data_IF_576644122722
#
_entry.id   IF_576644122722
#
_cell.length_a   1.000
_cell.length_b   1.000
_cell.length_c   1.000
_cell.angle_alpha   90.00
_cell.angle_beta   90.00
_cell.angle_gamma   90.00
#
_symmetry.space_group_name_H-M   'P 1'
#
loop_
_entity.id
_entity.type
_entity.pdbx_description
1 polymer ?
#
# COMPACT_ATOMS: atom_id res chain seq x y z
N UNK A 1 -65.17 -0.18 -51.55
CA UNK A 1 -63.59 0.28 -52.20
C UNK A 1 -63.01 1.12 -51.28
N UNK A 2 -61.31 -0.16 -50.96
CA UNK A 2 -60.56 0.03 -49.22
C UNK A 2 -59.62 1.29 -49.70
N UNK A 3 -59.28 1.79 -49.16
CA UNK A 3 -58.39 3.13 -48.72
C UNK A 3 -57.77 2.86 -47.80
N UNK A 4 -56.64 1.72 -47.31
CA UNK A 4 -55.42 1.79 -46.50
C UNK A 4 -55.09 2.50 -45.75
N UNK A 5 -54.71 3.58 -44.82
CA UNK A 5 -53.68 4.57 -44.58
C UNK A 5 -52.60 3.65 -44.52
N UNK A 6 -51.27 4.64 -44.58
CA UNK A 6 -49.95 4.38 -44.85
C UNK A 6 -49.56 4.02 -42.92
N UNK A 7 -49.00 2.68 -42.78
CA UNK A 7 -48.10 2.73 -41.95
C UNK A 7 -46.87 3.49 -41.71
N UNK A 8 -46.95 4.24 -40.48
CA UNK A 8 -45.53 5.18 -40.45
C UNK A 8 -44.48 4.43 -39.75
N UNK A 9 -43.24 3.86 -40.70
CA UNK A 9 -42.38 3.32 -40.40
C UNK A 9 -41.44 3.60 -38.87
N UNK A 10 -41.49 2.88 -37.87
CA UNK A 10 -40.69 3.77 -36.52
C UNK A 10 -38.74 3.36 -36.93
N UNK A 11 -38.64 4.71 -36.93
CA UNK A 11 -37.46 4.61 -37.28
C UNK A 11 -36.46 4.08 -35.90
N UNK A 12 -36.07 3.12 -36.01
CA UNK A 12 -35.29 2.95 -34.85
C UNK A 12 -34.20 4.15 -34.59
N UNK A 13 -34.20 4.43 -33.97
CA UNK A 13 -33.23 5.53 -33.69
C UNK A 13 -32.22 4.74 -32.96
N UNK A 14 -30.63 4.54 -33.57
CA UNK A 14 -29.90 3.69 -33.60
C UNK A 14 -29.30 4.75 -32.03
N UNK A 15 -29.39 4.06 -31.21
CA UNK A 15 -28.41 4.00 -29.71
C UNK A 15 -26.62 4.92 -30.23
N UNK A 16 -26.65 5.94 -29.27
CA UNK A 16 -25.09 6.49 -29.58
C UNK A 16 -24.48 5.72 -29.43
N UNK A 17 -23.38 5.09 -29.79
CA UNK A 17 -22.39 3.95 -29.90
C UNK A 17 -21.98 4.26 -28.28
N UNK A 18 -21.53 3.29 -27.58
CA UNK A 18 -21.18 3.37 -26.40
C UNK A 18 -19.50 3.91 -26.27
N UNK A 19 -18.97 4.53 -26.08
CA UNK A 19 -18.07 4.98 -26.09
C UNK A 19 -16.99 4.26 -25.35
N UNK A 20 -16.36 3.32 -25.67
CA UNK A 20 -15.36 2.61 -25.27
C UNK A 20 -14.33 3.27 -24.27
N UNK A 21 -13.53 2.90 -23.29
CA UNK A 21 -12.93 3.80 -22.52
C UNK A 21 -11.78 3.29 -23.38
N UNK A 22 -11.00 4.81 -23.72
CA UNK A 22 -9.50 4.75 -24.66
C UNK A 22 -8.79 4.21 -24.22
N UNK A 23 -8.13 2.84 -24.47
CA UNK A 23 -7.05 2.36 -23.97
C UNK A 23 -5.82 3.27 -23.52
N UNK A 24 -5.20 2.88 -22.02
CA UNK A 24 -4.63 3.97 -21.16
C UNK A 24 -3.56 3.61 -22.69
N UNK A 25 -3.10 4.94 -22.81
CA UNK A 25 -2.47 5.37 -23.25
C UNK A 25 -0.75 5.32 -22.90
N UNK A 26 -0.13 4.19 -23.34
CA UNK A 26 1.71 3.49 -22.71
C UNK A 26 2.32 4.42 -23.03
N UNK A 27 2.70 5.71 -21.75
CA UNK A 27 3.28 6.32 -21.72
C UNK A 27 4.70 6.51 -22.36
N UNK A 28 5.18 6.11 -23.82
CA UNK A 28 6.40 6.08 -23.92
C UNK A 28 7.47 7.39 -23.53
N UNK A 29 8.45 6.68 -22.68
CA UNK A 29 9.52 7.71 -21.85
C UNK A 29 10.20 7.60 -23.09
N UNK A 30 10.10 9.54 -23.61
CA UNK A 30 10.83 9.79 -24.78
C UNK A 30 12.37 10.51 -24.00
N UNK A 31 13.50 10.29 -24.61
CA UNK A 31 14.82 10.26 -24.18
C UNK A 31 14.80 12.20 -23.74
N UNK A 32 14.03 12.72 -24.25
CA UNK A 32 13.72 14.08 -23.91
C UNK A 32 13.15 14.39 -22.60
N UNK A 33 12.13 13.57 -22.63
CA UNK A 33 10.74 13.97 -20.84
C UNK A 33 12.45 13.06 -19.97
N UNK A 34 12.99 12.04 -19.95
CA UNK A 34 14.29 11.46 -18.93
C UNK A 34 15.57 12.80 -18.90
N UNK A 35 15.72 13.85 -19.81
CA UNK A 35 16.37 14.95 -19.95
C UNK A 35 15.93 16.02 -18.91
N UNK A 36 14.48 16.11 -19.48
CA UNK A 36 13.89 17.02 -18.37
C UNK A 36 13.30 17.16 -17.17
N UNK A 37 13.73 15.82 -16.54
CA UNK A 37 13.34 15.15 -15.25
C UNK A 37 14.76 15.00 -14.15
N UNK A 38 15.66 14.91 -14.66
CA UNK A 38 17.25 14.64 -14.79
C UNK A 38 17.32 16.08 -13.84
N UNK A 39 17.48 17.20 -14.27
CA UNK A 39 18.07 18.80 -13.20
C UNK A 39 17.73 18.59 -11.67
N UNK A 40 16.20 18.33 -11.73
CA UNK A 40 15.77 18.10 -10.24
C UNK A 40 16.48 17.46 -9.84
N UNK A 41 16.60 16.43 -9.78
CA UNK A 41 17.28 15.75 -8.69
C UNK A 41 18.76 15.41 -8.72
N UNK A 42 19.96 16.03 -9.58
CA UNK A 42 20.84 16.58 -9.78
C UNK A 42 20.78 17.93 -8.82
N UNK A 43 20.08 19.16 -8.97
CA UNK A 43 20.29 20.05 -8.58
C UNK A 43 20.50 19.59 -7.21
N UNK A 44 19.29 18.52 -6.41
CA UNK A 44 18.88 18.17 -5.24
C UNK A 44 20.92 18.19 -4.35
N UNK A 45 20.85 16.75 -5.14
CA UNK A 45 21.83 16.00 -4.78
C UNK A 45 23.14 17.65 -4.44
N UNK A 46 23.72 18.10 -5.63
CA UNK A 46 24.32 19.19 -5.27
C UNK A 46 24.00 20.31 -4.14
N UNK A 47 22.84 20.67 -4.40
CA UNK A 47 22.77 21.60 -2.92
C UNK A 47 23.06 20.67 -1.68
N UNK A 48 22.56 19.44 -1.90
CA UNK A 48 22.50 18.60 -0.41
C UNK A 48 24.53 18.76 -0.01
N UNK A 49 25.04 18.47 -1.29
CA UNK A 49 26.62 17.88 -0.95
C UNK A 49 27.07 19.56 -0.95
N UNK A 50 26.85 20.84 -1.49
CA UNK A 50 27.20 22.16 -0.67
C UNK A 50 27.04 22.56 0.26
N UNK A 51 25.53 22.16 0.73
CA UNK A 51 25.09 22.45 2.33
C UNK A 51 25.70 21.44 3.33
N UNK A 52 26.14 20.30 3.22
CA UNK A 52 27.16 19.88 3.87
C UNK A 52 28.34 20.17 4.14
N UNK A 53 29.06 20.51 2.91
CA UNK A 53 30.27 21.33 2.40
C UNK A 53 30.72 22.79 3.46
N UNK A 54 29.36 23.67 3.11
CA UNK A 54 29.19 25.08 3.58
C UNK A 54 28.62 24.94 4.92
N UNK A 55 28.43 23.74 5.79
CA UNK A 55 28.23 24.17 7.08
C UNK A 55 27.04 25.21 6.91
N UNK A 56 25.55 24.61 6.00
CA UNK A 56 24.15 25.67 6.22
C UNK A 56 23.87 25.28 7.29
N UNK A 57 23.32 26.81 7.76
CA UNK A 57 22.89 26.58 8.91
C UNK A 57 21.09 27.20 8.42
N UNK A 58 19.83 25.79 8.15
CA UNK A 58 18.60 25.76 7.99
C UNK A 58 17.95 26.55 9.29
N UNK A 59 16.30 26.92 8.96
CA UNK A 59 15.66 27.49 9.79
C UNK A 59 15.61 26.71 11.07
N UNK A 60 14.95 26.75 11.91
CA UNK A 60 14.83 26.12 13.12
C UNK A 60 16.08 25.07 13.61
N UNK A 61 17.42 25.12 13.70
CA UNK A 61 18.35 25.18 13.93
C UNK A 61 19.35 24.09 13.47
N UNK A 62 18.72 23.61 12.33
CA UNK A 62 18.95 22.30 11.56
C UNK A 62 20.63 22.68 11.02
N UNK A 63 21.49 22.10 11.23
CA UNK A 63 22.90 22.08 11.10
C UNK A 63 23.50 21.12 9.90
N UNK A 64 23.50 21.69 8.43
CA UNK A 64 23.81 20.52 7.71
C UNK A 64 25.46 19.79 7.73
N UNK A 65 25.85 20.35 9.03
CA UNK A 65 26.89 19.60 9.12
C UNK A 65 26.77 18.73 9.76
N UNK A 66 25.60 18.23 10.22
CA UNK A 66 25.51 16.88 11.12
C UNK A 66 25.14 15.79 10.11
N UNK A 67 24.46 15.82 9.05
CA UNK A 67 24.28 15.63 8.09
C UNK A 67 25.12 14.49 6.97
N UNK A 68 25.37 13.09 6.69
CA UNK A 68 25.89 12.69 5.89
C UNK A 68 25.92 13.13 4.61
N UNK A 69 27.19 13.14 3.61
CA UNK A 69 27.22 13.86 2.40
C UNK A 69 26.84 12.65 1.43
N UNK A 70 26.36 13.10 0.13
CA UNK A 70 25.35 12.01 -0.54
C UNK A 70 26.05 10.73 -0.52
N UNK A 71 27.80 11.25 -0.96
CA UNK A 71 28.61 10.20 -1.00
C UNK A 71 29.14 9.54 0.13
N UNK A 72 28.73 9.62 1.09
CA UNK A 72 28.70 8.56 2.48
C UNK A 72 27.39 7.50 2.49
N UNK A 73 26.22 8.45 2.47
CA UNK A 73 24.92 7.52 2.03
C UNK A 73 25.10 6.42 0.79
N UNK A 74 25.65 7.06 -0.23
CA UNK A 74 26.18 5.86 -1.29
C UNK A 74 26.96 5.08 -1.25
N UNK A 75 28.40 5.48 -0.34
CA UNK A 75 29.58 4.38 0.26
C UNK A 75 28.52 3.05 1.08
N UNK A 76 28.00 4.19 2.17
CA UNK A 76 27.41 3.39 3.04
C UNK A 76 26.46 2.45 2.41
N UNK A 77 25.51 2.45 1.30
CA UNK A 77 24.28 1.88 0.67
C UNK A 77 25.31 0.36 0.30
N UNK A 78 26.31 0.82 -0.58
CA UNK A 78 27.52 -0.32 -1.22
C UNK A 78 27.92 -1.09 -0.35
N UNK A 79 27.94 -0.76 0.82
CA UNK A 79 28.93 -2.04 1.64
C UNK A 79 27.45 -2.43 2.38
N UNK A 80 26.37 -1.85 2.86
CA UNK A 80 25.46 -2.84 2.94
C UNK A 80 25.26 -4.27 1.87
N UNK A 81 25.47 -4.00 0.63
CA UNK A 81 25.47 -4.78 0.09
C UNK A 81 26.47 -5.94 -0.20
N UNK A 82 27.33 -4.93 -0.88
CA UNK A 82 28.61 -6.19 -0.99
C UNK A 82 30.00 -6.49 0.07
N UNK A 83 29.53 -5.78 1.87
CA UNK A 83 30.25 -5.75 2.63
C UNK A 83 31.65 -4.96 2.46
N UNK A 84 32.68 -5.00 3.47
CA UNK A 84 34.18 -4.90 3.42
C UNK A 84 34.37 -3.51 3.46
N UNK A 85 33.63 -2.25 3.22
CA UNK A 85 33.71 -0.65 3.10
C UNK A 85 33.94 -0.47 4.35
N UNK A 86 32.60 -0.77 5.28
CA UNK A 86 32.74 -0.07 6.53
C UNK A 86 32.51 -1.04 7.84
N UNK A 87 33.01 -0.74 8.59
CA UNK A 87 33.06 -1.57 9.75
C UNK A 87 31.79 -1.43 10.22
N UNK A 88 30.75 -2.93 10.72
CA UNK A 88 29.46 -2.75 11.14
C UNK A 88 28.79 -3.84 10.89
N UNK A 89 27.80 -4.46 11.94
CA UNK A 89 26.98 -5.51 12.04
C UNK A 89 26.30 -5.60 10.32
N UNK A 90 25.93 -5.09 9.79
CA UNK A 90 25.10 -4.27 8.47
C UNK A 90 25.74 -5.11 7.26
N UNK A 91 27.25 -4.75 7.81
CA UNK A 91 27.95 -5.15 6.27
C UNK A 91 27.88 -6.25 5.20
N UNK A 92 27.10 -6.45 4.26
CA UNK A 92 27.44 -7.37 3.56
C UNK A 92 25.99 -8.06 3.62
N UNK A 93 25.38 -7.67 4.79
CA UNK A 93 23.52 -8.95 5.64
C UNK A 93 22.49 -8.17 4.93
N UNK A 94 22.25 -7.20 4.23
CA UNK A 94 21.10 -6.18 3.61
C UNK A 94 20.12 -7.22 3.11
N UNK A 95 20.47 -8.41 2.41
CA UNK A 95 19.44 -9.01 1.84
C UNK A 95 18.71 -9.79 2.88
N UNK A 96 19.31 -10.10 3.88
CA UNK A 96 18.62 -11.06 5.21
C UNK A 96 17.30 -10.09 5.99
N UNK A 97 17.83 -8.58 5.99
CA UNK A 97 17.00 -7.47 6.47
C UNK A 97 15.80 -7.21 5.26
N UNK A 98 15.81 -7.72 4.01
CA UNK A 98 14.99 -7.22 3.12
C UNK A 98 14.15 -8.68 3.30
N UNK A 99 14.70 -9.69 2.95
CA UNK A 99 14.19 -10.84 2.82
C UNK A 99 12.50 -11.03 4.70
N UNK A 100 13.17 -10.51 5.67
CA UNK A 100 12.65 -10.23 6.72
C UNK A 100 11.59 -9.74 6.89
N UNK A 101 11.85 -8.29 6.42
CA UNK A 101 10.65 -7.47 5.61
C UNK A 101 9.47 -7.65 5.22
N UNK A 102 10.46 -8.32 3.96
CA UNK A 102 8.76 -8.81 2.66
C UNK A 102 8.54 -9.95 3.22
N UNK A 103 8.93 -10.68 4.13
CA UNK A 103 8.15 -12.13 4.84
C UNK A 103 7.04 -11.44 5.75
N UNK A 104 7.73 -10.50 6.95
CA UNK A 104 6.76 -10.11 7.59
C UNK A 104 5.23 -9.13 6.99
N UNK A 105 5.48 -7.77 5.99
CA UNK A 105 4.72 -7.35 5.06
C UNK A 105 3.80 -8.44 4.37
N UNK A 106 4.60 -9.32 3.72
CA UNK A 106 3.79 -10.17 2.48
C UNK A 106 2.64 -10.92 3.53
N UNK A 107 2.91 -11.55 4.88
CA UNK A 107 2.38 -12.40 6.08
C UNK A 107 1.48 -11.25 6.63
N UNK A 108 1.86 -10.40 7.28
CA UNK A 108 0.19 -9.30 7.54
C UNK A 108 -0.32 -9.20 6.65
N UNK A 109 -0.84 -8.65 5.43
CA UNK A 109 -0.81 -8.30 4.01
C UNK A 109 -2.08 -9.58 3.86
N UNK A 110 -1.31 -10.93 3.59
CA UNK A 110 -1.66 -11.92 3.31
C UNK A 110 -3.16 -12.53 4.23
N UNK A 111 -2.74 -12.17 5.53
CA UNK A 111 -4.18 -12.17 6.77
C UNK A 111 -5.03 -11.02 6.51
N UNK A 112 -4.53 -9.93 6.50
CA UNK A 112 -5.43 -8.84 6.09
C UNK A 112 -6.37 -9.33 5.33
N UNK A 113 -6.01 -9.29 4.04
CA UNK A 113 -6.68 -9.94 2.61
C UNK A 113 -7.62 -11.22 2.77
N UNK A 114 -6.80 -11.97 3.44
CA UNK A 114 -8.22 -13.09 3.94
C UNK A 114 -9.37 -13.09 4.85
N UNK A 115 -9.10 -12.33 5.60
CA UNK A 115 -10.09 -11.95 6.61
C UNK A 115 -11.05 -10.50 5.83
N UNK A 116 -10.46 -9.56 5.42
CA UNK A 116 -10.97 -8.51 5.47
C UNK A 116 -11.53 -8.30 4.00
N UNK A 117 -11.58 -9.50 2.94
CA UNK A 117 -11.88 -9.62 1.75
C UNK A 117 -13.68 -10.18 1.65
N UNK A 118 -13.09 -11.55 2.41
CA UNK A 118 -14.89 -11.96 2.72
C UNK A 118 -15.62 -11.52 3.42
N UNK A 119 -15.30 -10.68 4.78
CA UNK A 119 -16.03 -9.87 5.72
C UNK A 119 -16.19 -8.51 5.01
N UNK A 120 -15.81 -7.81 3.88
CA UNK A 120 -15.98 -6.80 3.76
C UNK A 120 -17.02 -7.33 2.78
N UNK A 121 -16.99 -8.45 2.06
CA UNK A 121 -18.15 -8.38 1.02
C UNK A 121 -19.24 -9.23 1.50
N UNK A 122 -18.95 -9.65 3.14
CA UNK A 122 -20.13 -10.11 3.62
C UNK A 122 -21.10 -8.90 4.33
N UNK A 123 -19.83 -7.05 4.86
CA UNK A 123 -20.26 -6.28 5.46
C UNK A 123 -21.72 -5.74 4.26
N UNK A 124 -21.23 -5.53 2.66
CA UNK A 124 -21.72 -4.96 1.93
C UNK A 124 -22.71 -5.15 1.75
N UNK A 125 -23.59 -6.44 1.82
CA UNK A 125 -24.45 -7.48 1.16
C UNK A 125 -25.12 -7.64 2.11
N UNK A 126 -25.07 -7.65 3.73
CA UNK A 126 -26.21 -8.20 4.85
C UNK A 126 -26.19 -6.98 5.23
N UNK A 127 -26.77 -6.43 5.45
CA UNK A 127 -27.80 -5.09 6.36
C UNK A 127 -27.32 -5.76 7.52
N UNK A 128 -27.66 -6.63 8.07
CA UNK A 128 -27.80 -7.21 9.55
C UNK A 128 -26.42 -7.10 10.15
N UNK A 129 -25.50 -7.85 8.99
CA UNK A 129 -23.79 -7.52 9.48
C UNK A 129 -23.50 -6.17 9.23
N UNK A 130 -23.90 -5.22 8.59
CA UNK A 130 -23.59 -4.36 8.73
C UNK A 130 -24.12 -3.23 10.02
N UNK A 131 -25.42 -3.20 10.40
CA UNK A 131 -25.50 -2.59 11.49
C UNK A 131 -24.33 -3.61 12.61
N UNK A 132 -24.12 -4.52 12.95
CA UNK A 132 -23.71 -4.97 14.00
C UNK A 132 -22.38 -4.60 14.31
N UNK A 133 -21.50 -4.65 12.77
CA UNK A 133 -20.26 -4.16 12.86
C UNK A 133 -19.83 -2.62 12.67
N UNK A 134 -20.60 -1.95 11.90
CA UNK A 134 -20.63 -0.76 11.87
C UNK A 134 -20.02 -0.11 13.10
N UNK A 135 -20.80 0.30 13.82
CA UNK A 135 -20.26 0.60 14.93
C UNK A 135 -19.05 0.83 15.43
N UNK A 136 -18.65 -0.69 15.74
CA UNK A 136 -16.92 -0.82 16.38
C UNK A 136 -16.12 -0.82 14.93
N UNK A 137 -16.48 -1.05 14.11
CA UNK A 137 -15.48 -0.36 12.99
C UNK A 137 -15.39 1.16 12.92
N UNK A 138 -16.50 1.86 13.26
CA UNK A 138 -16.31 3.19 13.26
C UNK A 138 -15.62 4.05 14.84
N UNK A 139 -15.51 2.90 15.94
CA UNK A 139 -14.95 2.93 16.84
C UNK A 139 -13.12 2.77 16.65
N UNK A 140 -12.87 1.49 15.98
CA UNK A 140 -11.79 1.26 15.94
C UNK A 140 -11.11 2.19 14.76
N UNK A 141 -11.56 2.32 13.72
CA UNK A 141 -10.80 2.77 12.61
C UNK A 141 -10.34 4.18 12.84
N UNK A 142 -10.63 5.07 13.66
CA UNK A 142 -10.08 6.17 13.90
C UNK A 142 -8.72 6.34 14.88
N UNK A 143 -8.69 5.08 15.16
CA UNK A 143 -7.36 5.02 16.03
C UNK A 143 -6.23 4.75 15.48
N UNK A 144 -5.00 5.44 15.41
CA UNK A 144 -3.80 5.39 14.24
C UNK A 144 -2.66 3.78 15.02
N UNK A 145 -2.91 2.87 13.74
CA UNK A 145 -1.72 1.66 14.04
C UNK A 145 -1.18 1.64 14.53
N UNK A 146 0.13 3.04 14.87
CA UNK A 146 1.13 3.22 15.84
C UNK A 146 0.82 3.12 16.85
N UNK A 147 -0.15 3.60 17.80
CA UNK A 147 -0.68 3.57 19.10
C UNK A 147 -1.10 2.07 19.62
N UNK A 148 -1.05 1.21 18.57
CA UNK A 148 -1.23 -0.24 19.06
C UNK A 148 0.34 -0.74 19.45
N UNK A 149 1.25 -0.37 18.91
CA UNK A 149 3.05 -1.35 19.25
C UNK A 149 2.60 -1.48 20.67
N UNK A 150 2.31 -0.55 21.57
CA UNK A 150 3.15 -1.28 22.68
C UNK A 150 2.04 -2.24 23.31
N UNK A 151 0.41 -2.08 22.88
CA UNK A 151 -0.11 -2.51 23.40
C UNK A 151 0.00 -4.57 22.72
N UNK A 152 0.48 -4.05 21.20
CA UNK A 152 0.90 -5.55 20.61
C UNK A 152 1.96 -6.09 20.71
N UNK A 153 3.07 -6.07 21.53
CA UNK A 153 4.41 -6.06 22.37
C UNK A 153 3.93 -6.80 23.68
N UNK A 154 3.07 -6.22 24.47
CA UNK A 154 2.90 -6.49 25.79
C UNK A 154 2.03 -8.12 25.50
N UNK A 155 0.59 -7.81 24.52
CA UNK A 155 -0.15 -9.22 24.83
C UNK A 155 0.52 -10.20 23.86
N UNK A 156 0.89 -9.97 22.64
CA UNK A 156 1.20 -10.72 21.53
C UNK A 156 2.62 -11.52 21.58
N UNK A 157 3.58 -10.43 22.65
CA UNK A 157 5.14 -10.68 22.82
C UNK A 157 5.92 -9.60 21.89
N UNK A 158 7.02 -9.54 22.23
CA UNK A 158 7.85 -8.99 21.01
C UNK A 158 8.40 -10.26 20.00
N UNK A 159 8.76 -9.62 19.00
CA UNK A 159 9.38 -10.35 17.76
C UNK A 159 8.34 -10.38 16.33
N UNK A 160 8.51 -10.91 15.58
CA UNK A 160 7.66 -11.04 14.66
C UNK A 160 6.49 -11.16 14.36
N UNK A 161 5.04 -11.32 15.27
CA UNK A 161 4.21 -11.62 15.41
C UNK A 161 3.38 -10.19 15.82
N UNK A 162 4.35 -9.78 16.71
CA UNK A 162 3.80 -8.07 16.87
C UNK A 162 3.94 -7.76 16.10
N UNK A 163 5.23 -7.46 14.80
CA UNK A 163 5.37 -6.40 13.67
C UNK A 163 3.66 -7.37 12.45
N UNK A 164 3.65 -8.31 12.49
CA UNK A 164 2.84 -9.04 11.59
C UNK A 164 1.40 -8.46 12.29
N UNK A 165 1.08 -8.48 13.30
CA UNK A 165 -0.05 -7.90 13.73
C UNK A 165 -0.48 -6.48 13.03
N UNK A 166 0.96 -5.89 13.59
CA UNK A 166 0.79 -3.91 12.92
C UNK A 166 0.13 -3.88 11.62
N UNK A 167 0.96 -4.77 10.62
CA UNK A 167 0.94 -5.14 9.30
C UNK A 167 -0.30 -5.24 9.17
N UNK A 168 -1.10 -6.65 9.89
CA UNK A 168 -2.04 -7.05 9.33
C UNK A 168 -3.50 -5.13 9.68
N UNK A 169 -3.23 -5.12 10.86
CA UNK A 169 -4.20 -3.86 11.32
C UNK A 169 -4.45 -2.42 10.11
N UNK A 170 -2.43 -2.77 9.53
CA UNK A 170 -2.95 -1.09 8.36
C UNK A 170 -3.56 -1.78 7.15
N UNK A 171 -3.18 -2.63 7.15
CA UNK A 171 -3.92 -3.13 5.66
C UNK A 171 -5.53 -3.30 5.46
N UNK A 172 -5.76 -4.13 7.17
CA UNK A 172 -7.05 -4.08 7.45
C UNK A 172 -8.06 -3.47 6.77
N UNK A 173 -8.29 -2.54 7.58
CA UNK A 173 -9.38 -1.67 7.28
C UNK A 173 -9.67 -1.02 5.91
N UNK A 174 -8.33 -0.78 5.04
CA UNK A 174 -8.81 -0.15 4.32
C UNK A 174 -9.35 -0.97 2.92
N UNK A 175 -8.63 -2.15 3.18
CA UNK A 175 -9.02 -3.19 2.54
C UNK A 175 -10.69 -4.00 2.61
N UNK A 176 -10.79 -3.92 4.15
CA UNK A 176 -12.58 -3.97 4.33
C UNK A 176 -13.52 -3.18 3.89
N UNK A 177 -13.21 -1.70 3.85
CA UNK A 177 -13.72 -0.76 3.71
C UNK A 177 -13.73 -0.93 2.05
N UNK A 178 -12.95 -0.74 1.19
CA UNK A 178 -12.80 -0.33 -0.11
C UNK A 178 -13.69 -1.67 -0.75
N UNK A 179 -13.33 -3.01 0.00
CA UNK A 179 -14.69 -4.48 -0.73
C UNK A 179 -16.37 -4.40 -0.53
N UNK A 180 -16.36 -3.56 0.87
CA UNK A 180 -17.79 -3.70 1.52
C UNK A 180 -18.31 -2.56 0.25
N UNK A 181 -17.24 -1.72 0.27
CA UNK A 181 -18.30 -0.42 -0.92
C UNK A 181 -18.74 -1.30 -1.96
N UNK A 182 -17.54 -1.62 -2.50
CA UNK A 182 -17.61 -2.62 -3.90
C UNK A 182 -18.64 -3.93 -3.91
N UNK A 183 -18.65 -4.32 -2.88
CA UNK A 183 -20.17 -5.29 -2.50
C UNK A 183 -21.35 -4.46 -2.61
N UNK A 184 -21.00 -3.63 -2.36
CA UNK A 184 -22.77 -2.57 -1.95
C UNK A 184 -23.37 -2.29 -3.43
N UNK A 185 -22.48 -1.53 -4.04
CA UNK A 185 -22.43 -1.19 -5.93
C UNK A 185 -22.89 -2.26 -6.45
N UNK A 186 -22.52 -3.53 -6.26
CA UNK A 186 -23.47 -4.85 -6.86
C UNK A 186 -24.76 -4.48 -7.65
N UNK A 187 -25.11 -4.33 -8.75
CA UNK A 187 -26.63 -3.80 -9.34
C UNK A 187 -27.67 -5.03 -9.06
N UNK A 188 -28.35 -4.52 -8.22
CA UNK A 188 -29.68 -5.20 -7.86
C UNK A 188 -30.17 -6.46 -8.99
N UNK A 189 -30.51 -6.25 -9.92
CA UNK A 189 -30.76 -6.58 -11.02
C UNK A 189 -29.95 -8.34 -11.50
N UNK A 190 -28.36 -7.84 -11.21
CA UNK A 190 -27.56 -9.45 -10.89
C UNK A 190 -27.96 -10.46 -9.84
N UNK A 191 -28.57 -9.90 -9.35
CA UNK A 191 -28.70 -10.67 -8.07
C UNK A 191 -30.07 -11.08 -8.13
N UNK A 192 -30.94 -10.42 -8.87
CA UNK A 192 -31.96 -10.44 -9.15
C UNK A 192 -32.42 -11.93 -10.44
N UNK A 193 -31.39 -11.57 -11.01
CA UNK A 193 -31.37 -12.41 -12.55
C UNK A 193 -30.75 -13.85 -12.10
N UNK A 194 -29.81 -13.86 -10.98
CA UNK A 194 -29.10 -14.62 -10.35
C UNK A 194 -29.97 -15.83 -9.66
N UNK A 195 -31.21 -14.67 -9.04
CA UNK A 195 -32.51 -15.44 -8.12
C UNK A 195 -33.12 -16.06 -9.26
N UNK A 196 -33.33 -15.74 -10.06
CA UNK A 196 -34.11 -16.40 -11.15
C UNK A 196 -34.41 -17.84 -11.45
N UNK A 197 -32.49 -17.71 -12.13
CA UNK A 197 -31.78 -18.93 -12.37
C UNK A 197 -31.33 -19.77 -10.57
N UNK A 198 -32.47 -19.86 -10.16
CA UNK A 198 -32.34 -20.77 -8.41
C UNK A 198 -31.40 -20.54 -7.68
N UNK A 199 -30.37 -19.82 -7.88
CA UNK A 199 -29.39 -19.98 -7.00
C UNK A 199 -29.44 -19.39 -5.46
N UNK A 200 -29.22 -19.99 -4.83
CA UNK A 200 -28.66 -20.20 -3.27
C UNK A 200 -28.22 -18.78 -2.77
N UNK A 201 -28.46 -18.30 -1.56
CA UNK A 201 -27.44 -16.93 -1.48
C UNK A 201 -26.07 -16.61 -1.52
N UNK A 202 -25.33 -18.08 -0.73
CA UNK A 202 -24.10 -18.28 -0.58
C UNK A 202 -23.30 -18.36 -1.88
N UNK A 203 -24.04 -18.99 -2.78
CA UNK A 203 -23.52 -19.17 -4.32
C UNK A 203 -23.70 -17.69 -5.39
N UNK A 204 -24.98 -16.84 -4.95
CA UNK A 204 -24.67 -15.50 -5.67
C UNK A 204 -23.84 -14.80 -4.67
N UNK A 205 -23.09 -14.76 -3.63
CA UNK A 205 -21.98 -14.05 -3.05
C UNK A 205 -20.74 -14.74 -3.89
N UNK A 206 -20.41 -15.85 -3.65
CA UNK A 206 -19.43 -16.19 -4.11
C UNK A 206 -19.18 -16.06 -6.08
N UNK A 207 -20.30 -16.12 -6.77
CA UNK A 207 -20.31 -16.18 -8.40
C UNK A 207 -20.57 -15.06 -8.98
N UNK A 208 -21.29 -14.12 -8.16
CA UNK A 208 -21.95 -12.88 -8.70
C UNK A 208 -21.49 -11.70 -8.03
N UNK A 209 -21.27 -11.67 -6.80
CA UNK A 209 -21.38 -10.97 -5.92
C UNK A 209 -19.45 -10.43 -6.22
N UNK A 210 -18.78 -11.67 -5.09
CA UNK A 210 -17.41 -11.54 -5.32
C UNK A 210 -16.17 -11.48 -6.75
N UNK A 211 -16.80 -11.78 -7.63
CA UNK A 211 -16.43 -11.26 -9.20
C UNK A 211 -16.58 -10.03 -9.63
N UNK A 212 -18.02 -9.76 -9.34
CA UNK A 212 -18.49 -8.14 -10.09
C UNK A 212 -17.72 -7.30 -8.51
N UNK A 213 -17.01 -7.76 -7.64
CA UNK A 213 -16.67 -6.54 -6.73
C UNK A 213 -14.74 -6.95 -6.96
N UNK A 214 -14.43 -7.06 -8.08
CA UNK A 214 -12.86 -7.54 -7.92
C UNK A 214 -12.31 -6.00 -8.25
N UNK A 215 -12.53 -5.24 -8.87
CA UNK A 215 -12.30 -4.26 -8.82
C UNK A 215 -11.56 -3.17 -8.07
N UNK A 216 -12.72 -3.30 -7.04
CA UNK A 216 -13.00 -2.95 -5.76
C UNK A 216 -12.09 -3.04 -4.75
N UNK A 217 -12.06 -4.63 -4.88
CA UNK A 217 -11.08 -5.41 -4.12
C UNK A 217 -9.69 -4.74 -4.11
N UNK A 218 -9.57 -4.89 -5.58
CA UNK A 218 -7.95 -4.80 -6.10
C UNK A 218 -7.75 -3.24 -5.41
N UNK A 219 -8.37 -2.29 -5.84
CA UNK A 219 -8.40 -1.03 -5.10
C UNK A 219 -7.98 -0.89 -3.59
N UNK A 220 -8.38 -1.78 -3.00
CA UNK A 220 -8.24 -1.59 -1.63
C UNK A 220 -6.98 -2.68 -1.25
N UNK A 221 -6.79 -3.77 -1.83
CA UNK A 221 -5.59 -4.53 -1.75
C UNK A 221 -4.37 -3.41 -1.98
N UNK A 222 -4.43 -2.66 -3.32
CA UNK A 222 -3.72 -1.79 -3.28
C UNK A 222 -3.51 -0.37 -2.54
N UNK A 223 -4.22 0.06 -1.92
CA UNK A 223 -4.16 1.04 -0.52
C UNK A 223 -3.91 0.38 0.44
N UNK A 224 -4.43 -0.72 0.95
CA UNK A 224 -3.67 -1.89 1.82
C UNK A 224 -1.91 -2.00 2.11
N UNK A 225 -1.83 -2.48 0.78
CA UNK A 225 -0.63 -2.90 0.52
C UNK A 225 0.68 -1.69 0.85
N UNK A 226 0.44 -0.18 0.10
CA UNK A 226 0.89 0.97 0.52
C UNK A 226 1.52 0.98 2.13
N UNK A 227 0.10 1.07 2.54
CA UNK A 227 -0.46 1.47 4.26
C UNK A 227 0.60 -0.11 5.26
N UNK A 228 0.33 -1.04 4.45
CA UNK A 228 1.15 -2.32 4.96
C UNK A 228 2.57 -2.17 4.69
N UNK A 229 3.50 -2.07 3.69
CA UNK A 229 4.56 -1.34 3.66
C UNK A 229 5.44 -0.33 4.34
N UNK A 230 4.55 1.01 4.60
CA UNK A 230 4.89 2.22 5.45
C UNK A 230 4.79 2.22 6.75
N UNK A 231 3.86 1.03 7.94
CA UNK A 231 3.49 0.61 9.07
C UNK A 231 4.62 -0.35 9.35
N UNK A 232 4.86 -1.25 8.20
CA UNK A 232 6.01 -2.19 8.58
C UNK A 232 6.84 -1.82 10.24
N UNK A 233 7.54 -0.67 8.73
CA UNK A 233 8.88 -0.11 9.68
C UNK A 233 8.63 0.33 11.22
N UNK A 234 7.25 0.88 11.31
CA UNK A 234 7.21 0.98 13.05
C UNK A 234 7.29 -0.52 13.86
N UNK A 235 6.41 -1.16 12.96
CA UNK A 235 6.22 -2.73 14.15
C UNK A 235 8.01 -3.25 14.49
N UNK A 236 9.35 -3.32 13.13
CA UNK A 236 9.90 -3.25 13.05
C UNK A 236 10.96 -2.74 13.97
N UNK A 237 10.72 -1.46 14.19
CA UNK A 237 11.42 -0.61 15.42
C UNK A 237 10.89 -1.14 16.28
N UNK A 238 10.18 -1.48 17.09
CA UNK A 238 9.54 -1.74 18.26
C UNK A 238 10.01 -3.24 19.21
N UNK A 239 10.46 -3.88 18.49
CA UNK A 239 10.99 -5.61 18.45
C UNK A 239 11.26 -6.57 18.12
N UNK A 240 12.31 -6.01 17.34
CA UNK A 240 12.62 -6.86 16.10
C UNK A 240 13.88 -6.73 15.64
N UNK A 241 14.95 -7.72 15.84
CA UNK A 241 16.14 -7.58 15.80
C UNK A 241 17.07 -7.80 14.04
N UNK A 242 16.02 -8.09 13.33
CA UNK A 242 16.35 -8.09 11.82
C UNK A 242 15.70 -7.64 11.15
N UNK A 243 15.49 -6.92 10.33
CA UNK A 243 14.89 -6.30 9.13
C UNK A 243 14.94 -4.59 9.15
N UNK A 244 14.53 -4.24 7.87
CA UNK A 244 15.04 -2.69 7.43
C UNK A 244 14.53 -1.60 8.68
N UNK A 245 13.05 -1.76 9.40
CA UNK A 245 12.92 -1.00 10.27
C UNK A 245 14.00 -0.99 11.51
N UNK A 246 14.39 -2.31 11.46
CA UNK A 246 14.88 -2.88 12.99
C UNK A 246 16.33 -1.74 12.26
N UNK A 247 16.75 -2.37 11.37
CA UNK A 247 18.34 -1.29 11.34
C UNK A 247 18.20 0.22 10.94
N UNK A 248 16.84 0.81 11.07
CA UNK A 248 16.40 2.46 10.68
C UNK A 248 17.08 2.67 12.82
N UNK A 249 16.13 1.89 13.44
CA UNK A 249 16.82 1.80 15.13
C UNK A 249 17.65 1.25 15.39
N UNK A 250 18.34 1.14 15.02
CA UNK A 250 19.93 0.72 14.99
C UNK A 250 20.90 2.01 15.31
N UNK A 251 20.96 2.64 13.84
CA UNK A 251 21.17 3.73 13.55
C UNK A 251 20.62 5.09 14.26
N UNK A 252 19.52 4.93 14.56
CA UNK A 252 18.73 6.03 15.52
C UNK A 252 19.53 5.78 16.91
N UNK A 253 19.47 4.67 17.49
CA UNK A 253 20.78 3.85 18.47
C UNK A 253 22.07 4.62 19.03
N UNK A 254 22.82 4.56 17.50
CA UNK A 254 24.27 4.60 17.56
C UNK A 254 23.98 6.28 16.92
N UNK A 255 23.03 6.77 16.20
CA UNK A 255 23.44 8.32 15.97
C UNK A 255 23.49 8.16 14.30
N UNK A 256 23.84 6.85 13.90
CA UNK A 256 24.46 6.50 12.16
C UNK A 256 23.39 7.01 11.07
N UNK A 257 23.49 8.58 11.29
CA UNK A 257 22.47 9.00 10.11
C UNK A 257 22.34 8.28 8.41
N UNK A 258 23.91 8.30 8.43
CA UNK A 258 23.93 7.48 6.72
C UNK A 258 23.53 6.41 7.27
N UNK A 259 23.16 5.65 7.78
CA UNK A 259 22.64 4.08 8.13
C UNK A 259 21.02 4.42 7.83
N UNK A 260 20.35 5.05 8.87
CA UNK A 260 18.82 5.53 8.82
C UNK A 260 19.05 5.71 6.97
N UNK A 261 19.43 6.96 6.65
CA UNK A 261 18.85 7.28 4.89
C UNK A 261 19.20 6.14 4.27
N UNK A 262 20.05 5.24 4.82
CA UNK A 262 20.40 4.10 3.39
C UNK A 262 19.47 3.01 3.58
N UNK A 263 18.39 3.43 4.57
CA UNK A 263 17.69 2.13 5.31
C UNK A 263 16.08 2.63 4.69
N UNK A 264 16.09 3.97 4.56
CA UNK A 264 14.88 5.02 4.08
C UNK A 264 15.01 4.97 2.49
N UNK A 265 15.98 4.41 2.08
CA UNK A 265 15.97 4.75 0.24
C UNK A 265 15.99 3.36 0.12
N UNK A 266 16.30 2.14 0.65
CA UNK A 266 16.19 0.84 0.30
C UNK A 266 14.56 0.55 0.28
N UNK A 267 14.18 0.70 1.75
CA UNK A 267 12.87 0.71 1.49
C UNK A 267 11.53 1.62 0.85
N UNK A 268 12.31 2.70 0.47
CA UNK A 268 11.16 3.63 -0.97
C UNK A 268 12.02 3.00 -2.27
N UNK A 269 12.64 2.39 -2.11
CA UNK A 269 12.75 1.94 -3.48
C UNK A 269 12.17 0.41 -3.88
N UNK A 270 12.31 -0.48 -2.70
CA UNK A 270 11.40 -1.59 -2.54
C UNK A 270 9.78 -1.18 -2.44
N UNK A 271 9.24 -0.13 -2.20
CA UNK A 271 8.40 0.41 -2.15
C UNK A 271 7.19 0.99 -3.30
N UNK A 272 8.50 1.02 -4.61
CA UNK A 272 8.07 1.92 -5.66
C UNK A 272 6.84 0.78 -6.43
N UNK A 273 7.11 -0.56 -6.47
CA UNK A 273 5.78 -1.53 -7.26
C UNK A 273 4.89 -1.80 -6.35
N UNK A 274 4.60 -1.33 -5.24
CA UNK A 274 3.12 -1.55 -4.59
C UNK A 274 2.20 -0.55 -4.86
#
# INVERSE_FOLDING_TARGET
>A
MTALAPTASAEVREAPPRHEPAAPRRRRWSPRALLLALPVPIAVLVLWSLGVQFSWNLPFGIRMAQLPTPSQVGIRLADLFFGGLVPGPYSGDIWRHIWASLVRAGSGFALAAALAVPFGILLGRSRSVTQLFEPLINIVRPIPVTAWAPLALIVIGIGDRSAIFLVFLAAFFPMLISTSAAAAQVPPRLLEAAAMLGMKPWKRMILVVAPASVPGIFSGLRVGLGLAWALLVVGEMTGVNIGLGAMIMEGRVVSQIDLIMSGMIIIGILGVPL
#
